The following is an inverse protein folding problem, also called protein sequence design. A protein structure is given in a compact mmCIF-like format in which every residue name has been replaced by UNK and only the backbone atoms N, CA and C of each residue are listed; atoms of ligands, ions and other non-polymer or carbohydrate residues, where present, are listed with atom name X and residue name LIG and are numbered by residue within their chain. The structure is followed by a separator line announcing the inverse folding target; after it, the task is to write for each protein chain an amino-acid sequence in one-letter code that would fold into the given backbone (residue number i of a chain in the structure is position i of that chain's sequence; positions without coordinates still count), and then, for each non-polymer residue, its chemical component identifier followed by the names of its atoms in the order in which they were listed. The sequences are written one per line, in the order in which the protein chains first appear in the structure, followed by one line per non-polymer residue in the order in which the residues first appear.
data_IF_015521013617
#
_entry.id   IF_015521013617
#
_cell.length_a   1.000
_cell.length_b   1.000
_cell.length_c   1.000
_cell.angle_alpha   90.00
_cell.angle_beta   90.00
_cell.angle_gamma   90.00
#
_symmetry.space_group_name_H-M   'P 1'
#
loop_
_entity.id
_entity.type
_entity.pdbx_description
1 polymer ?
#
# COMPACT_ATOMS: atom_id res chain seq x y z
N UNK A 1 -32.38 14.86 -29.11
CA UNK A 1 -31.34 16.08 -28.02
C UNK A 1 -30.73 16.39 -28.96
N UNK A 2 -30.52 17.22 -29.14
CA UNK A 2 -29.99 18.68 -30.16
C UNK A 2 -28.57 18.73 -29.72
N UNK A 3 -27.40 18.68 -30.13
CA UNK A 3 -26.12 18.83 -29.58
C UNK A 3 -25.77 19.90 -30.26
N UNK A 4 -25.03 20.18 -28.68
CA UNK A 4 -24.52 22.01 -28.49
C UNK A 4 -23.73 22.45 -29.53
N UNK A 5 -23.87 22.96 -30.64
CA UNK A 5 -23.06 23.50 -31.79
C UNK A 5 -22.06 24.62 -30.68
N UNK A 6 -21.02 24.09 -30.89
CA UNK A 6 -19.76 24.85 -30.79
C UNK A 6 -19.55 25.88 -31.05
N UNK A 7 -19.58 27.38 -30.27
CA UNK A 7 -19.58 28.74 -31.05
C UNK A 7 -18.01 28.62 -31.33
N UNK A 8 -17.36 27.97 -32.42
CA UNK A 8 -15.89 28.44 -33.10
C UNK A 8 -16.28 29.16 -34.30
N UNK A 9 -15.55 30.75 -34.35
CA UNK A 9 -15.47 31.09 -35.46
C UNK A 9 -14.56 30.37 -36.64
N UNK A 10 -14.61 29.32 -36.69
CA UNK A 10 -13.51 28.15 -37.37
C UNK A 10 -14.65 27.20 -38.49
N UNK A 11 -14.43 27.10 -39.62
CA UNK A 11 -14.94 26.36 -40.26
C UNK A 11 -15.06 24.50 -40.15
N UNK A 12 -13.68 24.12 -39.25
CA UNK A 12 -13.36 23.02 -39.12
C UNK A 12 -12.40 23.09 -38.07
N UNK A 13 -12.01 22.43 -37.25
CA UNK A 13 -10.93 21.85 -36.79
C UNK A 13 -9.46 22.38 -37.24
N UNK A 14 -9.29 21.61 -38.95
CA UNK A 14 -8.57 22.40 -39.29
C UNK A 14 -8.23 23.88 -39.80
N UNK A 15 -9.32 24.67 -39.69
CA UNK A 15 -9.69 25.74 -40.27
C UNK A 15 -8.83 26.69 -38.68
N UNK A 16 -9.10 25.91 -37.64
CA UNK A 16 -8.80 26.10 -36.33
C UNK A 16 -6.92 25.87 -36.39
N UNK A 17 -6.92 25.01 -36.70
CA UNK A 17 -5.52 24.77 -36.46
C UNK A 17 -4.88 25.56 -37.24
N UNK A 18 -5.05 25.84 -38.56
CA UNK A 18 -4.41 26.32 -39.28
C UNK A 18 -4.51 27.62 -38.97
N UNK A 19 -4.84 28.58 -38.24
CA UNK A 19 -5.32 29.91 -37.71
C UNK A 19 -4.64 30.22 -36.81
N UNK A 20 -4.25 29.48 -35.64
CA UNK A 20 -3.64 29.40 -34.41
C UNK A 20 -2.39 28.48 -34.43
N UNK A 21 -1.89 28.09 -34.99
CA UNK A 21 -0.71 27.28 -35.55
C UNK A 21 0.17 28.23 -36.25
N UNK A 22 0.55 29.62 -36.55
CA UNK A 22 1.29 30.89 -36.90
C UNK A 22 2.72 30.71 -36.41
N UNK A 23 3.63 30.61 -36.89
CA UNK A 23 5.23 30.41 -36.38
C UNK A 23 5.59 31.04 -37.19
N UNK A 24 6.97 31.68 -36.78
CA UNK A 24 8.29 32.46 -37.30
C UNK A 24 9.61 31.54 -37.01
N UNK A 25 10.63 31.47 -38.04
CA UNK A 25 11.67 31.22 -38.09
C UNK A 25 12.64 32.18 -37.27
N UNK A 26 13.34 32.05 -35.96
CA UNK A 26 13.74 32.60 -35.51
C UNK A 26 15.48 31.77 -35.69
N UNK A 27 16.55 32.89 -35.13
CA UNK A 27 18.10 32.57 -35.28
C UNK A 27 18.70 32.13 -33.85
N UNK A 28 18.96 31.11 -33.08
CA UNK A 28 19.15 30.63 -31.79
C UNK A 28 20.36 32.00 -31.44
N UNK A 29 20.13 32.83 -30.53
CA UNK A 29 20.91 33.33 -29.75
C UNK A 29 22.53 33.13 -29.13
N UNK A 30 22.37 31.50 -28.99
CA UNK A 30 23.81 30.95 -28.59
C UNK A 30 24.71 29.80 -29.25
N UNK A 31 23.66 28.34 -30.27
CA UNK A 31 24.38 27.92 -30.78
C UNK A 31 24.18 28.99 -33.04
N UNK A 32 23.33 29.99 -33.10
CA UNK A 32 23.03 30.28 -34.55
C UNK A 32 21.84 29.48 -35.09
N UNK A 33 21.84 28.18 -34.61
CA UNK A 33 20.41 27.68 -35.44
C UNK A 33 19.77 28.34 -35.69
N UNK A 34 18.59 28.09 -36.94
CA UNK A 34 17.40 28.60 -37.13
C UNK A 34 16.37 27.68 -36.50
N UNK A 35 15.60 28.14 -35.70
CA UNK A 35 14.31 27.17 -35.36
C UNK A 35 13.25 28.24 -35.19
N UNK A 36 12.08 27.21 -35.53
CA UNK A 36 10.58 27.48 -35.64
C UNK A 36 9.86 27.95 -33.68
N UNK A 37 9.19 29.37 -34.29
CA UNK A 37 9.00 29.33 -33.09
C UNK A 37 7.33 30.20 -32.89
N UNK A 38 6.30 29.86 -32.13
CA UNK A 38 5.05 30.14 -32.34
C UNK A 38 4.90 31.37 -32.07
N UNK A 39 3.78 31.93 -32.72
CA UNK A 39 3.80 33.31 -32.91
C UNK A 39 3.83 34.17 -31.35
N UNK A 40 2.81 33.07 -30.82
CA UNK A 40 2.09 33.14 -29.29
C UNK A 40 3.38 33.35 -28.30
N UNK A 41 4.36 32.22 -28.40
CA UNK A 41 5.70 32.58 -27.60
C UNK A 41 6.23 34.42 -27.70
N UNK A 42 6.43 34.81 -29.22
CA UNK A 42 7.07 35.47 -29.51
C UNK A 42 6.55 36.71 -28.91
N UNK A 43 5.29 37.04 -29.10
CA UNK A 43 4.13 38.28 -28.23
C UNK A 43 4.37 37.98 -27.08
N UNK A 44 5.05 36.86 -26.43
CA UNK A 44 5.04 36.59 -24.95
C UNK A 44 6.58 37.06 -24.67
N UNK A 45 7.47 37.41 -25.36
CA UNK A 45 8.62 37.58 -25.36
C UNK A 45 9.58 36.65 -25.25
N UNK A 46 9.07 35.50 -24.94
CA UNK A 46 10.32 34.08 -25.37
C UNK A 46 10.29 33.53 -26.83
N UNK A 47 11.22 32.89 -26.93
CA UNK A 47 11.73 32.01 -28.65
C UNK A 47 13.20 32.54 -28.97
N UNK A 48 14.36 32.05 -27.93
CA UNK A 48 15.48 33.22 -28.21
C UNK A 48 16.56 32.36 -28.08
N UNK A 49 15.68 30.89 -27.52
CA UNK A 49 16.96 29.61 -28.21
C UNK A 49 16.49 28.39 -28.45
N UNK A 50 16.99 27.74 -29.26
CA UNK A 50 16.56 26.52 -30.29
C UNK A 50 16.11 25.46 -29.40
N UNK A 51 16.75 25.83 -28.26
CA UNK A 51 16.86 24.13 -27.03
C UNK A 51 16.65 24.17 -25.91
N UNK A 52 16.07 23.93 -24.61
CA UNK A 52 16.62 23.49 -23.33
C UNK A 52 18.00 23.39 -22.88
N UNK A 53 18.65 22.80 -23.82
CA UNK A 53 20.10 23.02 -23.31
C UNK A 53 20.57 24.05 -23.71
N UNK A 54 20.39 24.90 -25.16
CA UNK A 54 20.75 26.37 -25.56
C UNK A 54 20.90 27.04 -24.66
N UNK A 55 19.49 27.44 -24.10
CA UNK A 55 18.93 28.06 -22.98
C UNK A 55 19.83 27.93 -21.28
N UNK A 56 19.77 26.44 -21.22
CA UNK A 56 20.91 26.31 -20.20
C UNK A 56 21.91 26.89 -19.71
N UNK A 57 22.37 26.55 -20.57
CA UNK A 57 24.20 26.12 -20.78
C UNK A 57 24.72 28.06 -20.89
N UNK A 58 23.96 28.75 -21.24
CA UNK A 58 24.05 30.38 -20.38
C UNK A 58 24.16 29.97 -18.59
N UNK A 59 23.74 29.29 -18.22
CA UNK A 59 24.01 29.01 -16.55
C UNK A 59 25.13 27.80 -16.57
N UNK A 60 25.81 27.51 -17.26
CA UNK A 60 26.57 25.97 -16.81
C UNK A 60 27.81 26.92 -15.80
N UNK A 61 28.75 28.11 -15.94
CA UNK A 61 29.68 28.67 -15.07
C UNK A 61 28.53 28.92 -13.49
N UNK A 62 27.36 29.33 -13.63
CA UNK A 62 26.88 29.50 -12.53
C UNK A 62 26.08 28.84 -11.64
N UNK A 63 26.73 27.20 -11.78
CA UNK A 63 26.32 25.79 -10.98
C UNK A 63 27.30 25.69 -9.85
N UNK A 64 26.85 25.57 -8.86
CA UNK A 64 27.53 24.57 -7.83
C UNK A 64 27.18 23.35 -7.38
N UNK A 65 27.88 22.42 -6.86
CA UNK A 65 28.05 21.01 -6.62
C UNK A 65 27.47 20.71 -4.88
N UNK A 66 26.22 19.93 -4.75
CA UNK A 66 25.89 19.65 -3.38
C UNK A 66 26.06 18.29 -3.23
N UNK A 67 25.98 17.61 -1.50
CA UNK A 67 25.59 16.49 -1.53
C UNK A 67 24.17 16.33 -0.61
N UNK A 68 23.79 15.56 -1.16
CA UNK A 68 21.87 15.53 -0.26
C UNK A 68 22.50 14.89 0.56
N UNK A 69 22.16 15.19 1.83
CA UNK A 69 21.91 14.51 3.06
C UNK A 69 21.26 13.45 3.29
N UNK A 70 20.39 13.28 2.21
CA UNK A 70 19.33 12.01 2.69
C UNK A 70 20.21 10.76 2.09
N UNK A 71 20.38 11.19 0.81
CA UNK A 71 20.88 10.16 -0.37
C UNK A 71 22.19 9.65 -0.51
N UNK A 72 23.12 10.95 -0.18
CA UNK A 72 24.28 11.37 -0.60
C UNK A 72 25.09 11.33 -1.62
N UNK A 73 23.88 11.50 -2.78
CA UNK A 73 24.31 11.85 -4.44
C UNK A 73 24.55 13.35 -4.32
N UNK A 74 24.96 13.39 -5.52
CA UNK A 74 25.78 14.91 -5.74
C UNK A 74 24.71 15.02 -6.53
N UNK A 75 24.43 16.84 -6.43
CA UNK A 75 23.20 17.49 -7.44
C UNK A 75 24.11 18.99 -7.43
N UNK A 76 23.60 19.27 -8.88
CA UNK A 76 23.63 21.06 -9.11
C UNK A 76 22.90 21.55 -8.53
N UNK A 77 22.96 22.86 -8.52
CA UNK A 77 21.92 24.31 -7.88
C UNK A 77 22.83 25.52 -8.82
N UNK A 78 21.82 26.38 -9.16
CA UNK A 78 22.13 27.94 -8.97
C UNK A 78 22.39 28.61 -8.19
N UNK A 79 23.47 29.95 -8.44
CA UNK A 79 23.94 30.53 -7.52
C UNK A 79 22.86 31.02 -6.73
N UNK A 80 21.51 31.60 -7.09
CA UNK A 80 20.70 32.00 -6.57
C UNK A 80 19.98 31.26 -5.42
N UNK A 81 19.85 29.71 -5.97
CA UNK A 81 19.26 28.49 -4.96
C UNK A 81 20.36 28.49 -4.02
N UNK A 82 21.52 28.47 -3.97
CA UNK A 82 23.12 28.17 -3.39
C UNK A 82 22.87 28.95 -2.00
N UNK A 83 22.64 30.48 -2.69
CA UNK A 83 22.21 31.22 -1.23
C UNK A 83 21.23 30.58 -0.34
N UNK A 84 20.20 29.66 -0.56
CA UNK A 84 18.82 29.62 -0.02
C UNK A 84 19.58 27.97 0.58
N UNK A 85 20.63 27.56 0.70
CA UNK A 85 21.27 26.52 1.67
C UNK A 85 20.49 25.18 1.15
N UNK A 86 20.52 24.68 -0.24
CA UNK A 86 19.32 23.62 0.22
C UNK A 86 20.35 22.38 0.14
N UNK A 87 19.58 21.30 1.18
CA UNK A 87 19.97 20.19 1.76
C UNK A 87 19.97 19.04 1.28
N UNK A 88 18.96 19.43 0.07
CA UNK A 88 18.43 17.90 -0.26
C UNK A 88 18.30 17.63 -2.42
N UNK A 89 18.86 16.82 -2.80
CA UNK A 89 18.89 16.85 -4.08
C UNK A 89 17.12 17.23 -4.85
N UNK A 90 16.18 16.65 -3.96
CA UNK A 90 14.81 16.57 -4.60
C UNK A 90 13.90 16.42 -3.42
N UNK A 91 12.37 17.10 -3.51
CA UNK A 91 11.61 16.99 -2.69
C UNK A 91 10.77 15.90 -2.11
N UNK A 92 11.20 14.47 -2.33
CA UNK A 92 11.22 13.12 -2.23
C UNK A 92 12.10 13.20 -1.09
N UNK A 93 13.27 13.85 -1.48
CA UNK A 93 14.42 13.43 0.04
C UNK A 93 14.56 14.19 0.79
N UNK A 94 13.94 15.16 0.35
CA UNK A 94 13.49 16.03 2.02
C UNK A 94 12.42 15.42 2.88
N UNK A 95 11.34 14.85 2.07
CA UNK A 95 10.09 14.51 2.57
C UNK A 95 10.53 13.08 3.41
N UNK A 96 11.59 12.55 2.81
CA UNK A 96 11.68 11.02 3.45
C UNK A 96 12.72 11.29 4.47
N UNK A 97 13.80 12.27 4.66
CA UNK A 97 14.51 12.74 5.91
C UNK A 97 13.20 13.48 6.45
N UNK A 98 12.59 14.02 6.68
CA UNK A 98 11.29 14.47 7.59
C UNK A 98 10.66 13.65 7.89
N UNK A 99 10.02 12.43 7.58
CA UNK A 99 9.10 11.38 7.94
C UNK A 99 9.16 10.80 9.53
N UNK A 100 8.39 10.99 10.12
CA UNK A 100 7.99 10.41 10.73
C UNK A 100 7.97 8.98 10.73
N UNK A 101 9.07 8.51 11.90
CA UNK A 101 8.43 7.05 11.83
C UNK A 101 8.57 6.05 13.40
N UNK A 102 7.57 5.33 13.36
CA UNK A 102 6.88 4.18 14.17
C UNK A 102 8.15 3.42 14.27
N UNK A 103 8.46 2.48 15.62
CA UNK A 103 8.64 1.27 15.92
C UNK A 103 7.52 0.37 16.02
N UNK A 104 7.62 -0.89 15.04
CA UNK A 104 6.47 -1.49 15.39
C UNK A 104 7.38 -3.06 15.47
N UNK A 105 6.47 -4.29 16.14
CA UNK A 105 7.34 -5.71 15.96
C UNK A 105 6.54 -6.41 15.38
N UNK A 106 7.33 -7.40 14.31
CA UNK A 106 6.78 -8.02 13.40
C UNK A 106 6.34 -9.27 13.66
N UNK A 107 4.72 -9.62 13.60
CA UNK A 107 4.14 -10.67 14.00
C UNK A 107 4.74 -12.25 13.51
N UNK A 108 5.90 -12.25 12.78
CA UNK A 108 6.44 -13.42 11.88
C UNK A 108 7.72 -13.75 12.94
N UNK A 109 8.85 -12.95 12.54
CA UNK A 109 9.92 -13.53 12.94
C UNK A 109 10.66 -12.14 14.30
N UNK A 110 9.65 -11.54 14.83
CA UNK A 110 9.14 -10.93 16.13
C UNK A 110 10.75 -9.55 15.88
N UNK A 111 11.23 -9.56 14.89
CA UNK A 111 11.66 -8.26 15.11
C UNK A 111 11.07 -6.66 15.07
N UNK A 112 11.89 -5.81 15.45
CA UNK A 112 11.65 -4.58 15.61
C UNK A 112 12.16 -3.61 13.89
N UNK A 113 11.00 -3.11 13.75
CA UNK A 113 11.16 -2.23 12.49
C UNK A 113 10.43 -1.07 12.47
N UNK A 114 10.93 0.32 11.62
CA UNK A 114 10.23 1.08 11.76
C UNK A 114 9.60 1.30 10.34
N UNK A 115 8.57 2.00 10.36
CA UNK A 115 7.61 2.34 9.32
C UNK A 115 7.20 3.86 9.36
N UNK A 116 6.22 4.35 8.77
CA UNK A 116 5.97 5.36 8.37
C UNK A 116 4.78 5.53 9.18
N UNK A 117 4.59 6.53 10.25
CA UNK A 117 3.71 7.39 10.75
C UNK A 117 1.99 7.40 10.14
N UNK A 118 2.21 7.57 9.08
CA UNK A 118 0.80 7.35 8.14
C UNK A 118 0.26 6.29 7.33
N UNK A 119 1.43 5.06 7.13
CA UNK A 119 1.16 3.67 7.30
C UNK A 119 0.82 3.18 8.07
N UNK A 120 1.21 3.36 9.35
CA UNK A 120 0.58 3.14 10.88
C UNK A 120 -1.04 3.68 11.00
N UNK A 121 -1.27 4.73 10.34
CA UNK A 121 -2.73 5.37 10.49
C UNK A 121 -3.46 4.58 10.10
N UNK A 122 -3.13 4.21 8.56
CA UNK A 122 -4.02 2.80 7.14
C UNK A 122 -4.09 1.93 7.65
N UNK A 123 -3.60 1.33 9.30
CA UNK A 123 -3.64 0.01 9.43
C UNK A 123 -2.65 -1.05 9.18
N UNK A 124 -1.46 -0.52 8.40
CA UNK A 124 -0.15 -1.46 7.82
C UNK A 124 0.86 -1.67 8.90
N UNK A 125 1.84 -2.19 8.82
CA UNK A 125 2.86 -2.69 9.47
C UNK A 125 2.76 -3.54 10.46
N UNK A 126 2.04 -4.67 10.36
CA UNK A 126 1.56 -6.32 11.10
C UNK A 126 3.20 -7.06 10.93
N UNK A 127 3.72 -6.68 9.57
CA UNK A 127 5.12 -7.57 9.10
C UNK A 127 5.94 -6.34 8.75
N UNK A 128 7.33 -7.34 8.91
CA UNK A 128 8.51 -6.22 8.66
C UNK A 128 8.70 -6.54 7.32
N UNK A 129 8.74 -7.55 6.71
CA UNK A 129 9.16 -7.88 4.87
C UNK A 129 8.05 -8.86 4.61
N UNK A 130 7.84 -8.19 3.38
CA UNK A 130 7.00 -9.82 2.26
C UNK A 130 7.08 -11.18 2.42
N UNK A 131 8.56 -11.23 2.57
CA UNK A 131 8.58 -12.82 3.04
C UNK A 131 7.73 -12.94 4.08
N UNK A 132 8.24 -12.35 5.36
CA UNK A 132 7.96 -12.31 6.95
C UNK A 132 6.08 -12.03 6.57
N UNK A 133 5.20 -11.36 5.73
CA UNK A 133 4.17 -11.92 5.51
C UNK A 133 3.61 -13.27 4.67
N UNK A 134 4.32 -13.58 3.68
CA UNK A 134 4.02 -15.04 2.95
C UNK A 134 4.67 -16.33 3.50
N UNK A 135 5.42 -16.57 4.45
CA UNK A 135 5.71 -17.24 5.80
C UNK A 135 4.97 -16.84 7.00
N UNK A 136 3.96 -16.14 7.13
CA UNK A 136 3.39 -16.19 7.98
C UNK A 136 2.28 -16.95 7.95
N UNK A 137 2.40 -18.41 8.72
CA UNK A 137 1.29 -19.49 8.39
C UNK A 137 -0.32 -19.15 8.56
N UNK A 138 -0.71 -18.40 9.28
CA UNK A 138 -1.54 -17.97 9.53
C UNK A 138 -2.59 -18.21 10.73
N UNK A 139 -1.78 -18.72 11.51
CA UNK A 139 -2.24 -20.02 12.65
C UNK A 139 -2.27 -18.30 13.52
N UNK A 140 -3.49 -18.18 14.12
CA UNK A 140 -4.12 -17.20 15.46
C UNK A 140 -3.15 -17.63 16.54
N UNK A 141 -2.74 -16.44 17.44
CA UNK A 141 -2.00 -17.03 18.99
C UNK A 141 -3.37 -17.75 19.99
N UNK A 142 -4.94 -17.91 19.47
CA UNK A 142 -5.75 -18.50 20.46
C UNK A 142 -5.77 -20.25 19.68
N UNK A 143 -5.50 -19.71 18.15
CA UNK A 143 -5.46 -21.74 17.68
C UNK A 143 -4.29 -21.77 17.78
N UNK A 144 -2.54 -21.50 17.96
CA UNK A 144 -1.82 -22.27 18.30
C UNK A 144 -1.62 -22.86 19.53
N UNK A 145 -2.41 -21.86 20.40
CA UNK A 145 -2.44 -21.90 21.92
C UNK A 145 -3.70 -23.52 22.32
N UNK A 146 -4.34 -24.11 21.40
CA UNK A 146 -5.13 -24.98 20.84
C UNK A 146 -4.61 -25.96 20.76
N UNK A 147 -4.04 -25.94 19.42
CA UNK A 147 -3.09 -26.89 18.75
C UNK A 147 -2.35 -27.80 20.38
N UNK A 148 -1.20 -26.57 20.58
CA UNK A 148 -0.21 -27.22 21.51
C UNK A 148 -0.98 -27.88 22.76
N UNK A 149 -2.03 -27.33 23.16
CA UNK A 149 -3.01 -27.99 23.87
C UNK A 149 -3.31 -29.50 23.51
N UNK A 150 -3.59 -29.83 22.54
CA UNK A 150 -4.33 -31.06 22.12
C UNK A 150 -3.28 -32.16 21.59
N UNK A 151 -1.94 -31.26 21.19
CA UNK A 151 -0.87 -32.39 21.31
C UNK A 151 -0.49 -32.33 22.51
N UNK A 152 -0.39 -31.93 23.17
CA UNK A 152 0.63 -32.05 24.36
C UNK A 152 -1.10 -33.41 25.44
N UNK A 153 -1.82 -32.97 24.89
CA UNK A 153 -3.26 -34.49 25.65
C UNK A 153 -2.98 -35.79 24.84
N UNK A 154 -1.96 -35.42 23.33
CA UNK A 154 -2.16 -36.46 22.37
C UNK A 154 -3.60 -37.19 22.36
N UNK A 155 -4.28 -36.08 22.03
CA UNK A 155 -5.76 -36.27 21.27
C UNK A 155 -5.45 -36.05 19.57
N UNK A 156 -5.64 -36.96 18.62
CA UNK A 156 -5.43 -37.32 17.17
C UNK A 156 -6.46 -35.58 16.56
N UNK A 157 -6.34 -34.45 15.77
CA UNK A 157 -7.05 -34.02 14.82
C UNK A 157 -6.25 -33.61 14.06
N UNK A 158 -7.17 -32.62 13.22
CA UNK A 158 -7.12 -31.99 11.74
C UNK A 158 -7.27 -30.46 12.02
N UNK A 159 -6.53 -30.06 11.90
CA UNK A 159 -6.43 -28.67 11.68
C UNK A 159 -6.70 -27.84 10.69
N UNK A 160 -7.34 -26.89 10.68
CA UNK A 160 -8.34 -26.20 9.28
C UNK A 160 -9.53 -27.07 8.18
N UNK A 161 -10.12 -27.82 9.27
CA UNK A 161 -10.89 -29.24 8.14
C UNK A 161 -11.74 -28.47 7.44
N UNK A 162 -11.98 -29.47 6.20
CA UNK A 162 -12.55 -28.92 5.01
C UNK A 162 -14.11 -29.75 5.45
N UNK A 163 -15.34 -28.88 5.34
CA UNK A 163 -16.40 -29.68 5.62
C UNK A 163 -17.38 -29.10 4.52
N UNK A 164 -17.49 -29.46 3.26
CA UNK A 164 -18.44 -29.31 2.15
C UNK A 164 -17.75 -27.68 1.98
N UNK A 165 -18.92 -26.81 2.08
CA UNK A 165 -18.38 -25.49 1.70
C UNK A 165 -17.71 -24.81 3.03
N UNK A 166 -17.90 -25.41 4.28
CA UNK A 166 -17.27 -24.25 5.57
C UNK A 166 -15.55 -25.19 5.78
N UNK A 167 -14.85 -24.29 6.53
CA UNK A 167 -13.82 -24.90 6.98
C UNK A 167 -14.34 -24.83 8.98
N UNK A 168 -13.23 -25.65 9.46
CA UNK A 168 -13.56 -25.90 10.89
C UNK A 168 -12.19 -24.96 11.47
N UNK A 169 -11.52 -24.95 12.88
CA UNK A 169 -10.38 -24.79 12.98
C UNK A 169 -9.66 -26.05 13.17
N UNK A 170 -10.43 -26.69 14.36
CA UNK A 170 -9.68 -27.84 14.78
C UNK A 170 -10.96 -29.21 14.41
N UNK A 171 -10.68 -30.09 14.14
CA UNK A 171 -11.65 -31.09 13.87
C UNK A 171 -11.24 -32.47 14.56
N UNK A 172 -11.67 -33.23 15.92
CA UNK A 172 -11.18 -34.27 16.32
C UNK A 172 -12.12 -35.75 15.82
N UNK A 173 -11.03 -36.32 14.67
CA UNK A 173 -11.83 -37.44 14.21
C UNK A 173 -12.57 -38.71 15.34
N UNK A 174 -12.05 -38.76 15.87
CA UNK A 174 -12.32 -39.78 16.90
C UNK A 174 -14.10 -40.15 17.63
N UNK A 175 -13.94 -38.89 18.11
CA UNK A 175 -15.26 -38.02 18.98
C UNK A 175 -16.01 -37.05 18.20
N UNK A 176 -16.07 -37.07 16.46
CA UNK A 176 -16.60 -36.63 15.83
C UNK A 176 -17.01 -34.94 16.42
N UNK A 177 -15.77 -34.46 16.54
CA UNK A 177 -16.63 -33.05 17.45
C UNK A 177 -15.21 -31.86 16.40
N UNK A 178 -15.93 -30.74 16.61
CA UNK A 178 -15.04 -29.79 16.02
C UNK A 178 -15.12 -28.79 17.13
N UNK A 179 -14.28 -28.15 17.03
CA UNK A 179 -13.67 -27.01 17.64
C UNK A 179 -13.24 -25.70 16.82
N UNK A 180 -13.91 -24.26 17.23
CA UNK A 180 -13.65 -23.12 17.00
C UNK A 180 -12.81 -21.89 18.20
N UNK A 181 -12.28 -21.41 17.41
CA UNK A 181 -11.44 -20.10 18.41
C UNK A 181 -12.17 -18.96 17.75
N UNK A 182 -13.07 -18.57 17.90
CA UNK A 182 -13.73 -17.27 17.75
C UNK A 182 -12.38 -16.33 18.40
N UNK A 183 -12.07 -14.99 17.86
CA UNK A 183 -11.90 -13.65 18.34
C UNK A 183 -13.16 -12.97 18.96
N UNK A 184 -13.16 -12.35 20.01
CA UNK A 184 -14.22 -11.30 20.39
C UNK A 184 -14.78 -10.51 18.83
N UNK A 185 -15.96 -11.48 18.58
CA UNK A 185 -16.43 -11.16 16.84
C UNK A 185 -17.76 -10.32 17.92
N UNK A 186 -18.07 -8.98 17.89
CA UNK A 186 -19.50 -8.43 17.99
C UNK A 186 -19.11 -7.12 17.45
N UNK A 187 -20.20 -7.32 15.80
CA UNK A 187 -20.82 -6.49 15.22
C UNK A 187 -21.63 -7.26 14.30
N UNK A 188 -22.39 -7.92 14.36
CA UNK A 188 -23.13 -8.90 14.01
C UNK A 188 -24.11 -8.00 12.58
N UNK A 189 -23.32 -8.28 11.58
CA UNK A 189 -24.57 -8.56 10.13
C UNK A 189 -24.82 -9.57 10.50
N UNK A 190 -26.53 -9.29 10.05
CA UNK A 190 -27.59 -10.56 9.94
C UNK A 190 -27.01 -11.47 9.01
N UNK A 191 -26.46 -11.28 7.95
CA UNK A 191 -26.04 -12.14 7.14
C UNK A 191 -25.21 -13.68 7.64
N UNK A 192 -24.25 -12.82 8.81
CA UNK A 192 -23.10 -13.53 9.03
C UNK A 192 -23.95 -14.76 10.04
N UNK A 193 -24.74 -14.04 10.90
CA UNK A 193 -25.72 -15.16 11.98
C UNK A 193 -26.33 -15.98 10.92
N UNK A 194 -26.81 -15.87 9.96
CA UNK A 194 -27.80 -16.95 9.26
C UNK A 194 -26.59 -17.55 8.38
N UNK A 195 -25.52 -17.39 8.11
CA UNK A 195 -24.77 -18.52 7.23
C UNK A 195 -24.06 -18.54 8.70
N UNK A 196 -23.70 -18.63 9.71
CA UNK A 196 -22.93 -19.14 10.77
C UNK A 196 -24.48 -20.51 11.66
N UNK A 197 -25.32 -20.20 11.57
CA UNK A 197 -26.31 -20.96 11.78
C UNK A 197 -27.14 -22.41 11.00
N UNK A 198 -26.74 -22.03 9.36
CA UNK A 198 -27.04 -23.15 8.72
C UNK A 198 -25.36 -24.18 8.69
N UNK A 199 -24.34 -23.61 8.94
CA UNK A 199 -23.14 -24.33 8.97
C UNK A 199 -23.13 -25.24 10.15
N UNK A 200 -23.64 -24.66 12.01
CA UNK A 200 -24.16 -25.43 12.63
C UNK A 200 -25.43 -26.29 12.64
N UNK A 201 -26.43 -26.10 11.55
CA UNK A 201 -27.53 -27.13 11.08
C UNK A 201 -26.92 -27.90 10.69
N UNK A 202 -25.79 -27.38 9.94
CA UNK A 202 -25.74 -28.63 8.89
C UNK A 202 -24.86 -29.40 9.25
N UNK A 203 -23.43 -29.39 10.63
CA UNK A 203 -22.93 -30.22 10.70
C UNK A 203 -23.30 -31.39 11.61
N UNK A 204 -24.15 -30.59 12.66
CA UNK A 204 -25.13 -31.12 13.54
C UNK A 204 -25.64 -32.35 13.14
N UNK A 205 -26.92 -32.02 11.96
CA UNK A 205 -27.42 -32.85 11.18
C UNK A 205 -26.61 -33.94 10.92
N UNK A 206 -25.10 -34.07 10.31
CA UNK A 206 -24.28 -34.81 10.07
C UNK A 206 -23.48 -35.53 11.32
N UNK A 207 -23.92 -35.30 12.49
CA UNK A 207 -23.40 -36.17 13.84
C UNK A 207 -22.51 -35.27 14.78
N UNK A 208 -21.85 -34.21 14.29
CA UNK A 208 -20.84 -33.56 14.48
C UNK A 208 -20.78 -32.35 15.82
N UNK A 209 -20.18 -32.66 17.03
CA UNK A 209 -20.53 -31.77 18.06
C UNK A 209 -19.49 -30.66 17.92
N UNK A 210 -20.55 -29.28 18.18
CA UNK A 210 -19.71 -28.37 17.81
C UNK A 210 -19.17 -27.74 19.17
N UNK A 211 -18.12 -26.95 19.82
CA UNK A 211 -17.59 -26.54 20.44
C UNK A 211 -17.05 -25.07 19.88
N UNK A 212 -17.07 -23.97 20.36
CA UNK A 212 -16.51 -22.73 20.42
C UNK A 212 -15.81 -22.20 21.78
N UNK A 213 -14.86 -21.92 21.82
CA UNK A 213 -14.05 -21.11 23.00
C UNK A 213 -13.60 -19.38 22.08
N UNK A 214 -14.08 -18.60 23.26
CA UNK A 214 -13.90 -17.16 23.00
C UNK A 214 -12.42 -17.03 22.90
N UNK A 215 -11.51 -16.36 22.35
CA UNK A 215 -10.11 -15.92 22.29
C UNK A 215 -10.08 -15.45 23.95
N UNK A 216 -11.24 -14.65 24.96
CA UNK A 216 -10.86 -14.29 26.36
C UNK A 216 -10.62 -16.19 27.37
N UNK A 217 -11.48 -16.94 26.95
CA UNK A 217 -11.23 -18.23 27.39
C UNK A 217 -10.37 -18.95 27.12
N UNK A 218 -9.63 -19.04 26.39
CA UNK A 218 -8.39 -19.45 25.96
C UNK A 218 -7.35 -18.66 26.13
N UNK A 219 -7.66 -17.57 26.47
CA UNK A 219 -6.31 -16.54 27.16
C UNK A 219 -6.21 -16.73 28.49
N UNK A 220 -7.28 -17.38 29.68
CA UNK A 220 -7.50 -17.56 31.20
C UNK A 220 -7.29 -19.08 30.84
N UNK A 221 -6.98 -19.62 29.71
CA UNK A 221 -6.97 -21.18 29.95
C UNK A 221 -7.77 -22.28 30.80
N UNK A 222 -9.42 -21.57 30.04
CA UNK A 222 -10.29 -22.21 30.82
C UNK A 222 -10.51 -23.26 29.87
N UNK A 223 -10.49 -23.32 28.69
CA UNK A 223 -10.75 -24.23 27.68
C UNK A 223 -9.47 -25.38 27.96
N UNK A 224 -8.53 -25.60 28.94
CA UNK A 224 -7.93 -26.51 28.89
C UNK A 224 -8.53 -27.75 29.95
N UNK A 225 -9.29 -27.32 30.96
CA UNK A 225 -10.07 -27.87 32.14
C UNK A 225 -11.19 -28.89 31.07
N UNK A 226 -11.78 -28.14 29.98
CA UNK A 226 -12.39 -28.84 29.12
C UNK A 226 -11.94 -29.96 28.36
N UNK A 227 -10.85 -29.99 27.22
CA UNK A 227 -10.21 -30.45 26.88
C UNK A 227 -9.34 -31.50 27.48
N UNK A 228 -9.50 -31.96 28.21
CA UNK A 228 -9.10 -33.12 29.62
C UNK A 228 -10.62 -33.94 29.90
N UNK A 229 -11.48 -33.13 30.16
CA UNK A 229 -12.74 -33.87 30.10
C UNK A 229 -13.71 -34.22 28.64
N UNK A 230 -13.07 -34.01 27.87
CA UNK A 230 -13.33 -34.95 26.01
C UNK A 230 -12.83 -35.95 25.79
#
# INVERSE_FOLDING_TARGET
MPCLVRKTNYCSLDCYWTGTNRSEYKVCKRCGQEFRVSQVLIKKGYGFYCSKECWFGLFENARKKLICRQCGKAFIVTKAVFKKGPKYCSKTCKDDFNRDHVTKICRNCKKEFKLPRSDVNRGRGSFCTWECYKHFDGETYIEKTVRLELEKIKIPFIQEAKFARFHADFYLPDKKTIIECDGEYWHAQEKIKKRDLRKEEFLKDQGYKIIRFSGQEINRGIFKKFLRNI
#
